data_IF_168362442433
#
_entry.id   IF_168362442433
#
_cell.length_a   1.000
_cell.length_b   1.000
_cell.length_c   1.000
_cell.angle_alpha   90.00
_cell.angle_beta   90.00
_cell.angle_gamma   90.00
#
_symmetry.space_group_name_H-M   'P 1'
#
loop_
_entity.id
_entity.type
_entity.pdbx_description
1 polymer ?
#
# COMPACT_ATOMS: atom_id res chain seq x y z
N UNK A 1 0.36 -22.59 17.07
CA UNK A 1 -0.37 -22.61 15.93
C UNK A 1 -0.81 -21.96 14.87
N UNK A 2 0.14 -21.58 13.59
CA UNK A 2 0.08 -20.99 12.61
C UNK A 2 -1.35 -21.27 11.92
N UNK A 3 -2.21 -20.13 12.22
CA UNK A 3 -2.86 -20.12 11.52
C UNK A 3 -2.80 -20.04 9.87
N UNK A 4 -3.06 -20.64 9.04
CA UNK A 4 -3.17 -20.47 7.32
C UNK A 4 -4.69 -20.26 7.23
N UNK A 5 -4.74 -18.86 6.93
CA UNK A 5 -6.38 -18.26 6.65
C UNK A 5 -5.70 -18.31 5.38
N UNK A 6 -6.45 -19.34 4.59
CA UNK A 6 -6.64 -19.34 2.96
C UNK A 6 -7.65 -18.26 2.41
N UNK A 7 -7.05 -17.38 1.68
CA UNK A 7 -8.13 -16.21 1.10
C UNK A 7 -8.72 -16.95 0.31
N UNK A 8 -10.04 -16.46 0.17
CA UNK A 8 -11.45 -16.75 -0.54
C UNK A 8 -10.96 -15.66 -1.84
N UNK A 9 -12.47 -16.14 -2.44
CA UNK A 9 -12.48 -15.64 -3.61
C UNK A 9 -12.84 -14.07 -3.54
N UNK A 10 -13.91 -13.80 -2.67
CA UNK A 10 -13.94 -12.60 -1.61
C UNK A 10 -13.00 -11.40 -1.88
N UNK A 11 -11.57 -12.11 -0.74
CA UNK A 11 -10.77 -11.64 -0.52
C UNK A 11 -9.12 -11.17 -1.43
N UNK A 12 -9.48 -12.18 -2.46
CA UNK A 12 -8.88 -11.51 -4.13
C UNK A 12 -9.41 -10.48 -4.66
N UNK A 13 -10.65 -10.88 -4.81
CA UNK A 13 -11.60 -9.51 -5.45
C UNK A 13 -10.91 -7.87 -4.74
N UNK A 14 -11.81 -8.02 -3.61
CA UNK A 14 -11.76 -6.85 -2.89
C UNK A 14 -10.06 -6.19 -2.53
N UNK A 15 -9.33 -6.79 -2.59
CA UNK A 15 -7.65 -6.90 -2.90
C UNK A 15 -7.59 -6.10 -3.84
N UNK A 16 -7.85 -6.62 -5.22
CA UNK A 16 -7.38 -6.00 -6.65
C UNK A 16 -8.39 -5.16 -6.83
N UNK A 17 -9.46 -4.54 -6.35
CA UNK A 17 -10.18 -3.40 -6.64
C UNK A 17 -9.58 -2.59 -5.79
N UNK A 18 -9.19 -2.83 -4.37
CA UNK A 18 -8.51 -1.96 -3.54
C UNK A 18 -7.08 -1.51 -4.38
N UNK A 19 -6.30 -2.49 -5.38
CA UNK A 19 -5.21 -1.59 -6.09
C UNK A 19 -5.67 -1.11 -6.71
N UNK A 20 -6.40 -1.17 -8.09
CA UNK A 20 -6.97 -0.46 -9.04
C UNK A 20 -7.32 0.80 -8.60
N UNK A 21 -8.10 0.70 -7.58
CA UNK A 21 -8.94 2.21 -7.07
C UNK A 21 -7.79 3.07 -6.87
N UNK A 22 -6.76 2.58 -5.74
CA UNK A 22 -5.86 3.11 -5.38
C UNK A 22 -4.88 3.87 -6.55
N UNK A 23 -4.82 3.15 -7.55
CA UNK A 23 -3.67 3.46 -8.66
C UNK A 23 -4.50 4.39 -9.40
N UNK A 24 -5.86 4.19 -9.73
CA UNK A 24 -7.06 5.70 -10.55
C UNK A 24 -6.66 6.87 -9.81
N UNK A 25 -6.55 6.62 -8.30
CA UNK A 25 -7.04 7.73 -7.28
C UNK A 25 -5.67 8.83 -8.00
N UNK A 26 -4.46 7.85 -7.53
CA UNK A 26 -3.15 8.25 -7.67
C UNK A 26 -3.07 8.84 -9.03
N UNK A 27 -3.00 8.51 -10.25
CA UNK A 27 -3.17 8.27 -11.56
C UNK A 27 -4.10 9.40 -12.43
N UNK A 28 -5.50 10.11 -11.56
CA UNK A 28 -6.31 10.92 -11.75
C UNK A 28 -5.94 12.26 -11.25
N UNK A 29 -5.00 12.55 -10.35
CA UNK A 29 -4.48 13.39 -9.76
C UNK A 29 -5.40 14.22 -8.81
N UNK A 30 -6.19 13.07 -8.24
CA UNK A 30 -7.23 13.53 -6.96
C UNK A 30 -6.78 13.47 -6.22
N UNK A 31 -5.46 14.32 -5.38
CA UNK A 31 -4.99 13.58 -4.20
C UNK A 31 -5.48 13.81 -3.03
N UNK A 32 -6.33 14.30 -2.95
CA UNK A 32 -7.55 14.13 -1.34
C UNK A 32 -8.45 12.93 -1.23
N UNK A 33 -8.06 12.07 -2.20
CA UNK A 33 -8.55 10.55 -2.58
C UNK A 33 -7.50 9.64 -1.60
N UNK A 34 -6.68 9.74 -1.82
CA UNK A 34 -5.65 8.65 -1.45
C UNK A 34 -5.20 8.70 -0.61
N UNK A 35 -4.86 9.77 0.77
CA UNK A 35 -5.06 9.35 2.06
C UNK A 35 -6.64 8.55 2.75
N UNK A 36 -7.61 8.19 1.93
CA UNK A 36 -8.12 7.45 2.56
C UNK A 36 -8.35 5.71 2.15
N UNK A 37 -6.94 5.03 1.05
CA UNK A 37 -6.66 3.75 1.06
C UNK A 37 -6.06 3.71 2.04
N UNK A 38 -6.08 4.11 3.56
CA UNK A 38 -5.10 3.77 4.51
C UNK A 38 -5.32 3.89 5.84
N UNK A 39 -5.52 3.09 6.79
CA UNK A 39 -6.33 3.05 8.25
C UNK A 39 -5.34 4.22 8.95
N UNK A 40 -5.93 5.04 10.30
CA UNK A 40 -5.80 5.83 10.60
C UNK A 40 -4.06 5.84 10.93
N UNK A 41 -3.83 4.57 11.51
CA UNK A 41 -2.60 4.17 12.42
C UNK A 41 -1.96 3.38 10.93
N UNK A 42 -1.79 4.41 10.23
CA UNK A 42 -0.58 3.56 8.67
C UNK A 42 1.01 4.29 9.12
N UNK A 43 1.81 3.73 7.90
CA UNK A 43 2.64 4.20 7.52
C UNK A 43 2.52 4.28 5.92
N UNK A 44 3.03 5.28 5.60
CA UNK A 44 3.74 5.55 3.78
C UNK A 44 4.98 4.96 3.43
N UNK A 45 5.62 4.41 2.75
CA UNK A 45 7.26 5.08 2.47
C UNK A 45 7.39 4.84 1.22
N UNK A 46 7.98 5.49 0.41
CA UNK A 46 8.34 5.56 -0.69
C UNK A 46 10.10 5.62 -0.68
N UNK A 47 10.81 3.81 -0.70
CA UNK A 47 12.35 3.83 -0.32
C UNK A 47 12.66 3.66 -1.74
N UNK A 48 14.00 4.03 -2.05
CA UNK A 48 15.10 3.52 -3.17
C UNK A 48 15.02 1.85 -3.16
N UNK A 49 15.43 1.40 -3.89
CA UNK A 49 15.53 0.23 -3.75
C UNK A 49 16.95 -0.34 -3.52
N UNK A 50 17.80 0.48 -3.65
CA UNK A 50 19.26 0.34 -3.24
C UNK A 50 19.37 0.46 -1.51
N UNK A 51 18.95 1.41 -1.20
CA UNK A 51 18.35 1.40 0.44
C UNK A 51 17.76 0.68 0.98
N UNK A 52 16.93 -0.05 0.39
CA UNK A 52 16.06 -1.13 1.12
C UNK A 52 16.86 -2.42 1.34
N UNK A 53 17.19 -2.64 0.00
CA UNK A 53 18.39 -3.69 0.03
C UNK A 53 19.93 -3.78 0.72
N UNK A 54 19.85 -2.33 1.21
CA UNK A 54 21.17 -2.37 2.53
C UNK A 54 20.39 -2.17 3.92
N UNK A 55 19.32 -2.28 4.04
CA UNK A 55 19.39 -1.99 5.38
C UNK A 55 19.07 -0.37 5.55
N UNK A 56 18.72 0.66 4.76
CA UNK A 56 19.13 1.49 5.21
C UNK A 56 17.68 2.63 5.38
N UNK A 57 17.41 3.05 6.41
CA UNK A 57 16.52 3.93 6.60
C UNK A 57 15.94 4.72 5.90
N UNK A 58 16.57 5.67 4.50
CA UNK A 58 16.41 6.87 3.98
C UNK A 58 15.36 6.39 2.93
N UNK A 59 14.62 7.49 2.54
CA UNK A 59 13.03 7.01 2.08
C UNK A 59 13.11 8.35 1.35
N UNK A 60 12.78 8.49 -0.02
CA UNK A 60 12.06 9.53 -0.75
C UNK A 60 10.66 10.28 0.02
N UNK A 61 10.12 9.69 0.22
CA UNK A 61 8.68 10.14 1.21
C UNK A 61 8.54 9.03 2.25
N UNK A 62 8.31 9.55 3.47
CA UNK A 62 7.75 8.52 4.92
C UNK A 62 7.41 9.40 5.41
N UNK A 63 5.95 9.42 5.97
CA UNK A 63 4.78 9.58 6.48
C UNK A 63 4.31 8.61 7.41
#
# INVERSE_FOLDING_TARGET
MSHHTSLNFEDWYALNQLYADYASAVDSGHWDLWPEFFTDDCVYRLQPRENHERGFPLATLAF
#
